data_IF_719794415206
#
_entry.id   IF_719794415206
#
_cell.length_a   1.000
_cell.length_b   1.000
_cell.length_c   1.000
_cell.angle_alpha   90.00
_cell.angle_beta   90.00
_cell.angle_gamma   90.00
#
_symmetry.space_group_name_H-M   'P 1'
#
loop_
_entity.id
_entity.type
_entity.pdbx_description
1 polymer ?
#
# COMPACT_ATOMS: atom_id res chain seq x y z
N UNK A 1 -19.42 -9.04 7.27
CA UNK A 1 -17.79 -8.83 7.40
C UNK A 1 -17.72 -8.76 6.22
N UNK A 2 -17.08 -7.73 5.72
CA UNK A 2 -16.84 -7.97 4.52
C UNK A 2 -15.26 -8.30 4.34
N UNK A 3 -14.79 -9.55 3.86
CA UNK A 3 -13.41 -9.34 3.57
C UNK A 3 -13.14 -8.24 2.11
N UNK A 4 -11.85 -7.76 2.58
CA UNK A 4 -11.15 -6.48 1.67
C UNK A 4 -10.46 -7.63 0.44
N UNK A 5 -10.83 -7.05 -0.31
CA UNK A 5 -9.73 -7.36 -1.85
C UNK A 5 -8.63 -6.65 -2.12
N UNK A 6 -7.48 -7.53 -2.48
CA UNK A 6 -6.58 -7.03 -3.18
C UNK A 6 -7.21 -5.51 -3.26
N UNK A 7 -8.20 -5.34 -4.65
CA UNK A 7 -8.35 -4.38 -5.31
C UNK A 7 -8.72 -3.30 -4.80
N UNK A 8 -9.80 -3.44 -3.38
CA UNK A 8 -10.48 -2.43 -2.55
C UNK A 8 -8.93 -1.66 -2.14
N UNK A 9 -8.08 -2.84 -1.61
CA UNK A 9 -7.10 -1.74 -0.99
C UNK A 9 -6.16 -0.47 -1.88
N UNK A 10 -5.90 -1.75 -2.81
CA UNK A 10 -5.23 -0.74 -4.09
C UNK A 10 -5.26 0.68 -4.40
N UNK A 11 -7.58 0.58 -4.40
CA UNK A 11 -7.86 2.00 -4.65
C UNK A 11 -7.76 2.80 -3.52
N UNK A 12 -7.74 2.05 -2.18
CA UNK A 12 -7.72 2.94 -0.59
C UNK A 12 -6.64 3.42 -0.88
N UNK A 13 -5.11 2.93 -1.42
CA UNK A 13 -3.97 3.21 -1.60
C UNK A 13 -3.70 4.13 -2.16
N UNK A 14 -4.51 4.33 -3.46
CA UNK A 14 -4.10 5.54 -4.57
C UNK A 14 -4.93 6.75 -3.93
N UNK A 15 -5.69 6.39 -3.24
CA UNK A 15 -6.48 8.07 -2.71
C UNK A 15 -6.20 8.48 -2.06
N UNK A 16 -5.01 7.45 -1.08
CA UNK A 16 -4.90 8.16 -0.26
C UNK A 16 -3.29 8.59 -0.27
N UNK A 17 -2.38 7.62 -1.71
CA UNK A 17 -1.05 8.46 -1.81
C UNK A 17 -1.73 9.91 -3.12
N UNK A 18 -3.07 10.06 -3.83
CA UNK A 18 -3.37 11.25 -3.89
C UNK A 18 -3.21 12.39 -2.87
N UNK A 19 -4.34 12.28 -1.82
CA UNK A 19 -4.63 13.25 -0.54
C UNK A 19 -3.19 13.68 0.04
N UNK A 20 -2.48 12.76 0.60
CA UNK A 20 -0.97 12.94 0.59
C UNK A 20 -0.25 13.94 -0.44
N UNK A 21 -0.03 13.66 -1.62
CA UNK A 21 0.70 14.17 -2.14
C UNK A 21 0.16 16.08 -2.74
N UNK A 22 -1.09 15.82 -2.79
CA UNK A 22 -1.82 17.27 -2.65
C UNK A 22 -1.90 17.97 -1.14
N UNK A 23 -1.92 17.03 -0.20
CA UNK A 23 -1.81 17.94 0.92
C UNK A 23 -0.28 19.00 1.31
N UNK A 24 0.72 18.06 0.69
CA UNK A 24 1.93 18.41 1.01
C UNK A 24 2.62 18.86 2.22
N UNK A 25 2.02 17.81 3.43
CA UNK A 25 2.75 18.09 4.78
C UNK A 25 3.35 16.75 4.72
N UNK A 26 4.12 17.04 6.10
CA UNK A 26 5.77 16.27 6.34
C UNK A 26 4.83 15.34 6.85
N UNK A 27 3.80 14.56 7.09
CA UNK A 27 3.05 13.78 8.25
C UNK A 27 2.64 11.87 7.39
N UNK A 28 4.01 11.80 6.37
CA UNK A 28 4.43 10.56 5.69
C UNK A 28 3.76 9.37 6.47
N UNK A 29 4.90 9.43 7.39
CA UNK A 29 4.61 7.99 8.48
C UNK A 29 3.47 7.85 9.27
N UNK A 30 2.53 8.63 9.81
CA UNK A 30 1.23 8.80 10.30
C UNK A 30 0.36 8.22 9.48
N UNK A 31 0.18 8.85 8.05
CA UNK A 31 -0.63 8.48 7.20
C UNK A 31 -0.34 6.71 6.92
N UNK A 32 0.97 6.52 6.63
CA UNK A 32 0.78 5.31 6.13
C UNK A 32 0.75 4.36 7.67
N UNK A 33 1.28 4.48 8.41
CA UNK A 33 0.78 4.17 9.96
C UNK A 33 -0.75 3.56 9.76
N UNK A 34 -1.85 5.02 9.62
CA UNK A 34 -3.05 4.96 9.79
C UNK A 34 -3.95 3.81 8.54
N UNK A 35 -2.81 4.05 7.54
CA UNK A 35 -3.70 3.07 6.36
C UNK A 35 -3.46 1.60 6.65
N UNK A 36 -2.28 1.26 6.82
CA UNK A 36 -1.25 0.14 7.02
C UNK A 36 -1.99 -0.80 8.33
N UNK A 37 -3.09 0.07 9.60
CA UNK A 37 -3.42 -0.49 10.82
C UNK A 37 -5.01 -0.48 10.01
N UNK A 38 -5.49 0.35 9.12
CA UNK A 38 -6.86 -0.03 8.58
C UNK A 38 -6.92 -0.98 7.61
N UNK A 39 -5.46 -1.36 6.97
CA UNK A 39 -5.75 -2.89 6.07
C UNK A 39 -5.48 -4.17 6.95
N UNK A 40 -4.63 -3.54 8.28
CA UNK A 40 -4.26 -4.95 8.54
C UNK A 40 -5.25 -5.67 9.26
N UNK A 41 -6.33 -5.34 9.61
CA UNK A 41 -7.31 -6.15 10.51
C UNK A 41 -8.06 -6.89 9.12
N UNK A 42 -7.83 -6.82 8.15
CA UNK A 42 -8.36 -7.34 7.10
C UNK A 42 -7.29 -8.67 6.61
N UNK A 43 -6.20 -7.95 6.32
CA UNK A 43 -5.16 -9.23 6.42
C UNK A 43 -4.76 -9.98 7.41
N UNK A 44 -4.95 -10.05 8.88
CA UNK A 44 -4.91 -10.68 9.72
C UNK A 44 -5.95 -11.70 10.00
N UNK A 45 -7.26 -11.20 9.16
CA UNK A 45 -8.21 -12.04 9.31
C UNK A 45 -8.00 -14.09 9.16
N UNK A 46 -7.84 -14.81 10.06
CA UNK A 46 -7.59 -15.96 9.90
C UNK A 46 -7.81 -17.06 8.46
N UNK A 47 -8.95 -16.67 7.90
CA UNK A 47 -9.22 -17.44 6.78
C UNK A 47 -8.37 -16.73 5.40
N UNK A 48 -7.70 -15.62 5.47
CA UNK A 48 -6.75 -15.12 4.28
C UNK A 48 -5.54 -16.20 4.23
N UNK A 49 -4.81 -16.52 2.80
CA UNK A 49 -3.63 -16.48 2.65
C UNK A 49 -2.54 -15.48 2.94
N UNK A 50 -2.51 -15.06 4.17
CA UNK A 50 -1.28 -14.40 4.20
C UNK A 50 -0.12 -13.99 2.85
N UNK A 51 0.32 -15.29 2.98
CA UNK A 51 1.21 -15.33 1.62
C UNK A 51 0.87 -15.03 0.04
N UNK A 52 0.00 -15.98 -0.55
CA UNK A 52 -0.62 -15.23 -1.46
C UNK A 52 -1.41 -13.98 -1.49
N UNK A 53 -1.78 -13.30 -0.24
CA UNK A 53 -2.47 -12.15 -0.64
C UNK A 53 -1.48 -10.64 -0.71
N UNK A 54 0.04 -11.24 0.38
CA UNK A 54 1.12 -10.37 0.02
C UNK A 54 2.02 -10.32 -1.36
N UNK A 55 2.17 -11.47 -1.84
CA UNK A 55 2.52 -11.26 -3.10
C UNK A 55 2.14 -10.68 -4.20
N UNK A 56 0.31 -10.86 -3.84
CA UNK A 56 -0.78 -10.26 -4.71
C UNK A 56 -0.75 -8.72 -5.10
N UNK A 57 -0.44 -8.43 -3.84
CA UNK A 57 -0.43 -6.87 -3.00
C UNK A 57 1.19 -6.14 -3.43
N UNK A 58 1.89 -6.59 -2.69
CA UNK A 58 3.17 -6.45 -3.32
C UNK A 58 3.45 -5.90 -4.86
N UNK A 59 3.07 -6.71 -5.66
CA UNK A 59 3.18 -6.83 -7.51
C UNK A 59 2.26 -6.08 -7.74
N UNK A 60 1.05 -5.21 -7.12
CA UNK A 60 0.19 -4.30 -7.85
C UNK A 60 1.10 -3.39 -7.55
N UNK A 61 1.38 -2.99 -5.92
CA UNK A 61 2.08 -1.80 -5.33
C UNK A 61 3.64 -1.44 -6.44
N UNK A 62 4.02 -2.11 -6.45
CA UNK A 62 4.63 -2.35 -7.56
C UNK A 62 4.68 -1.84 -9.12
N UNK A 63 3.78 -2.48 -10.02
CA UNK A 63 3.20 -2.52 -11.07
C UNK A 63 2.36 -0.82 -11.08
N UNK A 64 1.99 -0.44 -10.28
CA UNK A 64 1.56 1.18 -10.12
C UNK A 64 2.61 2.02 -9.84
N UNK A 65 3.96 1.88 -8.97
CA UNK A 65 5.01 2.64 -9.44
C UNK A 65 5.93 2.83 -10.30
N UNK A 66 5.51 1.16 -11.11
CA UNK A 66 6.30 1.46 -12.99
C UNK A 66 5.09 2.26 -13.70
N UNK A 67 3.85 1.94 -13.46
CA UNK A 67 2.64 2.78 -14.42
C UNK A 67 2.83 4.00 -14.01
N UNK A 68 3.39 4.78 -12.70
CA UNK A 68 3.16 6.47 -12.67
C UNK A 68 4.73 6.88 -13.07
N UNK A 69 5.74 5.85 -13.30
CA UNK A 69 6.76 6.05 -13.96
C UNK A 69 6.93 6.20 -15.67
N UNK A 70 5.76 5.24 -16.28
CA UNK A 70 5.82 4.74 -17.54
C UNK A 70 5.00 6.11 -18.16
N UNK A 71 4.12 6.81 -17.60
CA UNK A 71 3.50 7.95 -18.33
C UNK A 71 4.15 8.94 -18.96
N UNK A 72 5.41 8.54 -20.08
CA UNK A 72 5.82 9.78 -20.39
C UNK A 72 5.12 11.02 -20.45
N UNK A 73 3.61 11.19 -21.20
CA UNK A 73 3.24 11.86 -21.79
C UNK A 73 1.73 12.87 -20.64
N UNK A 74 2.40 14.09 -20.10
CA UNK A 74 0.82 14.91 -19.30
C UNK A 74 -0.39 14.80 -19.75
N UNK A 75 -0.70 13.88 -18.98
CA UNK A 75 -2.31 13.60 -19.26
C UNK A 75 -3.34 14.40 -17.97
N UNK A 76 -4.24 15.39 -18.45
CA UNK A 76 -4.77 16.44 -17.33
C UNK A 76 -5.31 14.74 -16.58
N UNK A 77 -4.90 15.39 -15.26
CA UNK A 77 -5.21 14.94 -13.92
C UNK A 77 -3.96 13.78 -13.73
N UNK A 78 -3.09 13.47 -13.98
CA UNK A 78 -1.78 12.70 -13.75
C UNK A 78 -0.72 13.02 -13.12
N UNK A 79 -0.36 13.02 -12.15
CA UNK A 79 0.65 13.51 -11.30
C UNK A 79 1.77 13.72 -11.98
N UNK A 80 2.16 15.07 -11.63
CA UNK A 80 3.68 15.61 -12.00
C UNK A 80 4.74 16.23 -11.09
N UNK A 81 5.91 16.01 -11.06
CA UNK A 81 6.97 16.60 -10.43
C UNK A 81 6.60 15.89 -9.02
N UNK A 82 6.86 17.00 -8.55
CA UNK A 82 7.00 16.38 -6.96
C UNK A 82 5.50 15.61 -6.90
N UNK A 83 4.31 15.88 -7.01
CA UNK A 83 3.27 15.19 -6.76
C UNK A 83 3.21 13.56 -7.12
N UNK A 84 3.78 13.20 -8.36
CA UNK A 84 4.14 11.89 -8.48
C UNK A 84 5.25 11.37 -7.51
N UNK A 85 6.42 11.98 -7.43
CA UNK A 85 7.60 11.41 -6.42
C UNK A 85 6.58 11.36 -4.64
N UNK A 86 6.08 12.25 -4.46
CA UNK A 86 5.13 12.08 -3.44
C UNK A 86 3.90 10.74 -3.05
N UNK A 87 3.50 10.80 -4.01
CA UNK A 87 2.66 9.32 -4.54
C UNK A 87 3.75 8.46 -4.31
N UNK A 88 4.52 8.12 -5.08
CA UNK A 88 5.67 6.84 -5.29
C UNK A 88 6.21 6.92 -3.59
N UNK A 89 6.54 7.57 -3.04
CA UNK A 89 7.25 7.63 -1.51
C UNK A 89 5.71 7.39 -0.72
N UNK A 90 5.11 7.83 -0.87
CA UNK A 90 4.21 7.25 -0.35
C UNK A 90 3.65 5.49 -0.65
N UNK A 91 3.36 4.98 -1.68
CA UNK A 91 3.33 3.66 -2.27
C UNK A 91 4.57 2.58 -1.64
N UNK A 92 5.43 2.96 -1.69
CA UNK A 92 7.08 2.45 -0.95
C UNK A 92 6.88 2.17 0.08
N UNK A 93 6.51 3.96 1.06
CA UNK A 93 6.53 3.10 2.49
C UNK A 93 5.55 2.20 2.72
N UNK A 94 4.07 2.30 1.89
CA UNK A 94 2.85 1.17 2.41
C UNK A 94 3.52 -0.32 2.24
N UNK A 95 4.10 -0.36 0.98
CA UNK A 95 4.67 -1.47 0.54
C UNK A 95 5.80 -2.37 2.57
N UNK A 96 6.82 -1.28 2.75
CA UNK A 96 7.72 -1.17 3.42
C UNK A 96 6.85 -1.77 4.93
N UNK A 97 5.86 -0.99 5.52
CA UNK A 97 5.35 -1.27 6.53
C UNK A 97 4.61 -2.67 6.38
N UNK A 98 3.51 -2.83 5.39
CA UNK A 98 2.85 -4.34 5.64
C UNK A 98 3.68 -5.42 5.35
N UNK A 99 4.83 -5.17 4.34
CA UNK A 99 6.04 -6.32 4.35
C UNK A 99 6.88 -6.60 5.95
N UNK A 100 6.59 -5.53 6.38
CA UNK A 100 7.12 -5.49 7.76
C UNK A 100 6.40 -6.79 8.61
N UNK A 101 5.30 -6.53 8.88
CA UNK A 101 3.78 -6.34 9.55
C UNK A 101 3.61 -8.06 9.38
N UNK A 102 3.77 -8.02 8.40
CA UNK A 102 3.07 -9.92 7.15
C UNK A 102 4.35 -10.73 7.83
N UNK A 103 5.31 -10.19 8.02
CA UNK A 103 6.79 -11.17 7.98
C UNK A 103 6.60 -11.19 9.84
N UNK A 104 6.39 -10.02 10.41
CA UNK A 104 6.23 -10.19 12.03
C UNK A 104 4.94 -11.76 11.95
N UNK A 105 4.23 -11.46 11.26
CA UNK A 105 2.92 -12.61 11.56
C UNK A 105 3.03 -13.74 11.25
N UNK A 106 3.96 -14.21 9.80
CA UNK A 106 4.49 -15.43 9.57
C UNK A 106 5.67 -16.05 10.74
N UNK A 107 6.25 -15.40 10.99
CA UNK A 107 7.28 -15.26 12.02
C UNK A 107 6.24 -15.86 13.18
N UNK A 108 5.48 -15.23 13.71
CA UNK A 108 4.58 -15.54 15.09
C UNK A 108 3.33 -16.73 14.66
N UNK A 109 3.45 -17.12 13.45
CA UNK A 109 2.53 -18.06 13.20
C UNK A 109 3.46 -19.74 12.85
N UNK A 110 5.01 -19.45 13.37
CA UNK A 110 5.80 -20.32 12.63
C UNK A 110 6.39 -21.10 14.04
N UNK A 111 5.64 -20.95 15.38
CA UNK A 111 6.19 -21.81 16.56
C UNK A 111 5.43 -22.60 16.86
N UNK A 112 5.94 -24.16 16.48
CA UNK A 112 5.11 -25.52 16.93
C UNK A 112 4.90 -25.55 17.94
N UNK A 113 3.06 -25.73 18.98
CA UNK A 113 3.14 -26.44 19.89
C UNK A 113 3.48 -27.31 20.23
#
# INVERSE_FOLDING_TARGET
>A
MSTISVGEIMELAAEQAARYAGSGTPDLDERVEAFVDGVAEAVEHPTVNVERFADSLFERLDSAIIRLEACAEPRRGHPEGDELQRQKVFFAAVADRLSARMQQRLDAGGAPQ
#
